data_IF_390352308063
#
_entry.id   IF_390352308063
#
_cell.length_a   1.000
_cell.length_b   1.000
_cell.length_c   1.000
_cell.angle_alpha   90.00
_cell.angle_beta   90.00
_cell.angle_gamma   90.00
#
_symmetry.space_group_name_H-M   'P 1'
#
loop_
_entity.id
_entity.type
_entity.pdbx_description
1 polymer ?
#
# COMPACT_ATOMS: atom_id res chain seq x y z
N UNK A 1 18.88 12.76 10.90
CA UNK A 1 17.63 12.50 11.56
C UNK A 1 17.15 11.00 12.03
N UNK A 2 17.45 10.52 12.87
CA UNK A 2 16.85 8.81 13.25
C UNK A 2 15.49 8.80 13.15
N UNK A 3 14.91 8.64 11.91
CA UNK A 3 13.45 8.97 11.86
C UNK A 3 12.43 7.41 12.65
N UNK A 4 13.03 6.68 13.61
CA UNK A 4 13.24 5.34 14.10
C UNK A 4 14.10 5.49 15.09
N UNK A 5 13.43 5.61 16.11
CA UNK A 5 14.24 5.51 17.79
C UNK A 5 14.43 3.87 17.58
N UNK A 6 15.67 2.97 17.57
CA UNK A 6 15.89 1.32 17.70
C UNK A 6 15.39 1.30 19.31
N UNK A 7 13.88 0.25 18.78
CA UNK A 7 13.69 -0.76 19.95
C UNK A 7 13.33 -2.17 19.17
N UNK A 8 14.08 -3.22 19.50
CA UNK A 8 14.02 -4.71 19.53
C UNK A 8 11.96 -4.89 19.24
N UNK A 9 11.20 -4.46 20.24
CA UNK A 9 9.81 -4.68 20.44
C UNK A 9 9.29 -3.83 18.93
N UNK A 10 9.90 -2.57 18.03
CA UNK A 10 8.56 -1.68 17.26
C UNK A 10 9.51 -2.90 15.94
N UNK A 11 10.94 -3.44 16.39
CA UNK A 11 10.78 -4.14 14.90
C UNK A 11 10.15 -5.32 14.86
N UNK A 12 9.65 -6.12 15.63
CA UNK A 12 8.95 -7.13 15.75
C UNK A 12 7.69 -6.66 15.45
N UNK A 13 6.62 -5.95 15.87
CA UNK A 13 5.71 -5.44 14.96
C UNK A 13 5.45 -4.86 13.86
N UNK A 14 6.94 -4.56 13.19
CA UNK A 14 6.97 -3.83 12.12
C UNK A 14 6.93 -5.46 11.09
N UNK A 15 7.70 -6.32 11.62
CA UNK A 15 7.94 -7.29 10.77
C UNK A 15 6.14 -8.42 10.93
N UNK A 16 5.73 -8.01 11.83
CA UNK A 16 4.32 -8.94 12.03
C UNK A 16 3.74 -8.65 11.11
N UNK A 17 3.15 -6.75 11.09
CA UNK A 17 2.36 -6.12 9.98
C UNK A 17 2.68 -6.74 8.67
N UNK A 18 4.09 -6.83 8.10
CA UNK A 18 4.37 -7.20 6.33
C UNK A 18 4.16 -9.03 6.47
N UNK A 19 4.37 -9.66 7.48
CA UNK A 19 4.12 -10.94 7.33
C UNK A 19 2.56 -11.28 7.36
N UNK A 20 2.03 -10.72 7.93
CA UNK A 20 -0.08 -10.62 7.80
C UNK A 20 -0.26 -9.61 6.77
N UNK A 21 0.73 -8.84 5.70
CA UNK A 21 -0.01 -8.50 4.50
C UNK A 21 0.58 -9.60 3.29
N UNK A 22 1.72 -10.41 3.63
CA UNK A 22 2.39 -11.18 2.58
C UNK A 22 1.50 -12.30 2.48
N UNK A 23 1.17 -12.88 4.00
CA UNK A 23 -0.27 -13.54 3.83
C UNK A 23 -1.74 -13.65 3.70
N UNK A 24 -2.02 -12.42 3.63
CA UNK A 24 -3.53 -12.11 2.72
C UNK A 24 -3.17 -11.94 1.73
N UNK A 25 -2.27 -11.32 0.95
CA UNK A 25 -1.12 -11.50 -0.46
C UNK A 25 -1.88 -12.60 -1.45
N UNK A 26 -1.30 -14.00 -0.35
CA UNK A 26 -0.90 -15.37 -0.61
C UNK A 26 -2.73 -16.06 -0.46
N UNK A 27 -3.73 -15.41 0.27
CA UNK A 27 -5.16 -15.96 -0.11
C UNK A 27 -5.45 -16.23 -0.91
N UNK A 28 -5.20 -15.97 -2.55
CA UNK A 28 -6.04 -15.94 -3.73
C UNK A 28 -5.16 -17.51 -3.91
N UNK A 29 -4.36 -18.26 -3.46
CA UNK A 29 -3.98 -19.60 -4.16
C UNK A 29 -4.69 -20.33 -3.15
N UNK A 30 -5.77 -20.40 -2.35
CA UNK A 30 -6.75 -21.05 -1.87
C UNK A 30 -8.10 -20.27 -1.80
N UNK A 31 -8.81 -18.93 -2.20
CA UNK A 31 -9.66 -18.28 -2.38
C UNK A 31 -10.28 -18.22 -3.81
N UNK A 32 -9.51 -18.50 -4.33
CA UNK A 32 -9.68 -18.77 -6.02
C UNK A 32 -10.38 -20.65 -6.67
N UNK A 33 -10.25 -21.52 -5.45
CA UNK A 33 -10.83 -22.51 -5.56
C UNK A 33 -12.55 -22.58 -5.25
N UNK A 34 -12.70 -21.51 -4.40
CA UNK A 34 -14.01 -21.10 -3.76
C UNK A 34 -14.58 -19.95 -4.63
N UNK A 35 -13.77 -19.05 -5.01
CA UNK A 35 -15.10 -17.60 -5.55
C UNK A 35 -13.84 -17.49 -6.80
N UNK A 36 -15.04 -16.65 -8.09
CA UNK A 36 -14.44 -16.10 -8.93
C UNK A 36 -13.29 -15.36 -8.60
N UNK A 37 -12.29 -14.94 -9.87
CA UNK A 37 -11.08 -13.56 -9.70
C UNK A 37 -11.36 -12.73 -8.99
N UNK A 38 -12.63 -11.68 -9.77
CA UNK A 38 -13.08 -10.05 -9.09
C UNK A 38 -13.02 -10.39 -7.26
N UNK A 39 -13.75 -11.73 -7.00
CA UNK A 39 -14.41 -11.67 -5.67
C UNK A 39 -12.99 -11.98 -4.62
N UNK A 40 -12.59 -13.03 -5.14
CA UNK A 40 -11.05 -13.01 -4.69
C UNK A 40 -10.03 -11.81 -4.66
N UNK A 41 -9.90 -10.94 -5.37
CA UNK A 41 -9.29 -9.77 -5.48
C UNK A 41 -9.81 -8.77 -4.30
N UNK A 42 -11.24 -8.64 -4.62
CA UNK A 42 -12.23 -7.72 -3.71
C UNK A 42 -11.84 -8.23 -1.97
N UNK A 43 -11.81 -9.55 -1.88
CA UNK A 43 -11.98 -10.03 -0.81
C UNK A 43 -10.39 -9.58 0.07
N UNK A 44 -8.94 -9.69 -1.25
CA UNK A 44 -7.95 -9.25 -0.59
C UNK A 44 -7.68 -7.80 -0.14
N UNK A 45 -8.32 -6.59 -1.05
CA UNK A 45 -8.58 -5.12 -0.98
C UNK A 45 -8.99 -5.21 0.43
N UNK A 46 -10.24 -5.59 0.76
CA UNK A 46 -10.94 -5.43 2.11
C UNK A 46 -9.99 -5.99 3.43
N UNK A 47 -9.42 -7.24 3.30
CA UNK A 47 -8.66 -7.64 4.20
C UNK A 47 -7.70 -7.08 4.63
N UNK A 48 -6.85 -6.38 3.67
CA UNK A 48 -5.53 -5.57 3.56
C UNK A 48 -6.23 -4.11 4.24
N UNK A 49 -7.04 -3.74 4.20
CA UNK A 49 -7.52 -2.41 4.61
C UNK A 49 -8.00 -2.55 5.98
N UNK A 50 -8.87 -3.22 6.23
CA UNK A 50 -9.03 -3.70 7.48
C UNK A 50 -8.48 -4.26 8.60
N UNK A 51 -7.41 -5.44 8.31
CA UNK A 51 -6.64 -5.52 8.69
C UNK A 51 -5.15 -4.55 8.84
N UNK A 52 -4.91 -3.23 8.64
CA UNK A 52 -4.20 -2.61 8.60
C UNK A 52 -4.42 -1.45 9.16
N UNK A 53 -5.63 -0.97 9.00
CA UNK A 53 -6.48 -0.09 10.03
C UNK A 53 -6.64 -0.17 11.16
N UNK A 54 -6.45 -1.55 11.42
CA UNK A 54 -7.04 -2.19 12.91
C UNK A 54 -5.67 -2.16 13.64
N UNK A 55 -3.91 -2.39 12.93
CA UNK A 55 -2.92 -2.29 13.33
C UNK A 55 -2.32 -1.14 13.42
N UNK A 56 -2.56 -0.34 12.79
CA UNK A 56 -2.80 0.81 12.67
C UNK A 56 -3.22 1.72 13.85
N UNK A 57 -4.49 1.69 14.54
CA UNK A 57 -4.77 2.07 15.41
C UNK A 57 -4.22 1.19 16.45
N UNK A 58 -3.86 -0.02 17.07
CA UNK A 58 -4.02 -0.75 17.83
C UNK A 58 -2.47 -0.56 18.79
N UNK A 59 -1.53 -0.90 17.46
CA UNK A 59 -0.17 -0.59 17.15
C UNK A 59 0.47 0.55 17.21
N UNK A 60 0.50 0.62 15.75
CA UNK A 60 1.41 1.77 14.72
C UNK A 60 1.49 3.41 15.92
N UNK A 61 -0.17 3.37 15.61
CA UNK A 61 -0.40 4.97 16.02
C UNK A 61 0.23 4.91 17.24
N UNK A 62 0.57 4.80 18.09
CA UNK A 62 1.58 4.30 19.63
C UNK A 62 3.29 4.76 19.36
N UNK A 63 3.87 4.53 17.81
CA UNK A 63 4.84 4.93 17.99
C UNK A 63 5.30 5.93 17.04
N UNK A 64 6.35 6.72 17.95
CA UNK A 64 6.75 8.27 17.05
C UNK A 64 7.15 7.96 15.77
N UNK A 65 7.07 8.48 15.47
CA UNK A 65 7.51 8.93 13.28
C UNK A 65 6.02 7.62 12.79
N UNK A 66 5.42 6.91 13.22
CA UNK A 66 4.09 6.53 12.63
C UNK A 66 2.82 7.18 12.38
N UNK A 67 3.07 8.19 13.31
CA UNK A 67 1.67 8.72 13.87
C UNK A 67 0.92 9.92 12.30
N UNK A 68 0.28 9.32 11.61
CA UNK A 68 -0.32 10.40 10.63
C UNK A 68 -0.79 11.47 11.01
N UNK A 69 -0.02 12.75 10.66
CA UNK A 69 -0.89 14.18 11.11
C UNK A 69 -1.36 14.78 9.62
N UNK A 70 -2.55 15.24 9.92
CA UNK A 70 -2.91 15.94 8.81
C UNK A 70 -2.57 16.95 9.33
N UNK A 71 -2.09 18.12 8.75
CA UNK A 71 -1.55 19.51 8.67
C UNK A 71 -2.59 20.37 8.06
N UNK A 72 -3.14 20.80 8.45
CA UNK A 72 -4.29 21.94 7.70
C UNK A 72 -4.27 23.01 7.07
N UNK A 73 -3.14 23.50 7.37
CA UNK A 73 -2.17 24.65 6.35
C UNK A 73 -2.79 25.26 5.04
N UNK A 74 -2.86 26.21 4.56
CA UNK A 74 -3.14 26.72 3.24
C UNK A 74 -2.19 26.23 2.20
N UNK A 75 -0.96 26.11 2.50
CA UNK A 75 0.14 25.84 1.56
C UNK A 75 -0.36 24.20 1.24
N UNK A 76 -0.32 23.71 2.53
CA UNK A 76 -0.22 21.99 2.47
C UNK A 76 -1.72 21.28 1.83
N UNK A 77 -2.61 21.90 1.83
CA UNK A 77 -3.93 21.52 1.32
C UNK A 77 -3.77 22.02 0.13
N UNK A 78 -3.40 23.51 -0.71
CA UNK A 78 -3.39 23.19 -1.89
C UNK A 78 -1.97 22.35 -2.37
N UNK A 79 -0.98 22.08 -2.17
CA UNK A 79 -0.11 21.14 -2.40
C UNK A 79 -0.48 19.94 -2.05
N UNK A 80 -1.53 19.32 -1.56
CA UNK A 80 -1.92 18.17 -1.53
C UNK A 80 -2.88 17.70 -2.14
N UNK A 81 -4.11 18.67 -2.96
CA UNK A 81 -5.15 18.97 -3.76
C UNK A 81 -4.38 18.95 -4.86
N UNK A 82 -3.28 19.61 -5.72
CA UNK A 82 -2.34 19.48 -6.70
C UNK A 82 -1.97 18.09 -7.02
N UNK A 83 -1.39 17.59 -5.66
CA UNK A 83 -1.10 16.34 -6.05
C UNK A 83 -2.14 15.16 -5.91
N UNK A 84 -3.32 15.26 -5.53
CA UNK A 84 -4.71 14.53 -5.87
C UNK A 84 -4.83 14.37 -7.06
N UNK A 85 -4.76 15.91 -7.52
CA UNK A 85 -5.33 16.26 -9.23
C UNK A 85 -4.28 15.53 -10.16
N UNK A 86 -3.08 15.73 -9.57
CA UNK A 86 -2.47 14.98 -10.57
C UNK A 86 -2.57 13.05 -10.56
N UNK A 87 -2.79 12.81 -9.37
CA UNK A 87 -2.45 11.37 -9.32
C UNK A 87 -4.45 11.12 -10.36
N UNK A 88 -5.19 11.67 -10.30
CA UNK A 88 -6.55 11.43 -10.86
C UNK A 88 -6.30 11.68 -12.34
N UNK A 89 -5.64 12.67 -12.95
CA UNK A 89 -5.25 12.88 -14.04
C UNK A 89 -4.43 11.66 -14.22
N UNK A 90 -3.33 10.88 -13.78
CA UNK A 90 -2.89 10.11 -14.27
C UNK A 90 -3.69 8.72 -14.64
N UNK A 91 -4.29 8.63 -13.65
CA UNK A 91 -5.76 7.31 -13.83
C UNK A 91 -6.34 7.52 -14.81
N UNK A 92 -7.03 9.02 -15.21
CA UNK A 92 -7.87 8.67 -15.86
C UNK A 92 -6.77 8.76 -17.61
N UNK A 93 -5.62 9.41 -17.93
CA UNK A 93 -5.18 8.99 -19.08
C UNK A 93 -4.88 7.47 -18.89
N UNK A 94 -4.24 6.54 -18.17
CA UNK A 94 -4.55 5.04 -17.72
C UNK A 94 -5.51 4.74 -18.70
N UNK A 95 -6.51 4.99 -17.84
CA UNK A 95 -7.86 4.35 -18.28
C UNK A 95 -8.10 4.66 -20.00
N UNK A 96 -8.16 5.76 -20.71
CA UNK A 96 -8.32 5.83 -21.80
C UNK A 96 -7.66 5.37 -22.58
N UNK A 97 -6.18 5.04 -22.06
CA UNK A 97 -5.03 4.58 -23.16
C UNK A 97 -4.61 3.06 -22.95
N UNK A 98 -5.90 2.04 -22.19
CA UNK A 98 -6.24 1.43 -22.09
C UNK A 98 -7.43 0.66 -22.65
N UNK A 99 -8.38 1.59 -22.93
CA UNK A 99 -9.71 1.95 -24.16
C UNK A 99 -9.30 1.42 -25.43
N UNK A 100 -8.30 2.61 -25.74
CA UNK A 100 -7.43 2.74 -27.20
C UNK A 100 -6.48 1.66 -27.55
N UNK A 101 -5.88 1.29 -26.73
CA UNK A 101 -5.10 0.19 -27.34
C UNK A 101 -5.62 -1.38 -27.15
N UNK A 102 -6.57 -1.30 -26.49
CA UNK A 102 -7.59 -3.04 -26.20
C UNK A 102 -8.74 -3.25 -26.85
N UNK A 103 -9.58 -2.26 -27.26
CA UNK A 103 -10.37 -2.36 -28.17
C UNK A 103 -11.79 -3.00 -27.41
N UNK A 104 -11.83 -2.28 -25.54
CA UNK A 104 -12.60 -2.83 -24.90
C UNK A 104 -13.79 -2.51 -25.27
N UNK A 105 -14.92 -3.16 -25.36
CA UNK A 105 -16.31 -2.81 -25.04
C UNK A 105 -16.56 -1.52 -23.97
N UNK A 106 -16.89 -0.01 -24.11
CA UNK A 106 -16.65 1.15 -23.88
C UNK A 106 -17.31 0.31 -22.08
N UNK A 107 -16.52 0.34 -21.50
CA UNK A 107 -16.70 -0.56 -20.01
C UNK A 107 -17.29 1.48 -19.24
N UNK A 108 -18.08 1.31 -18.25
CA UNK A 108 -18.54 2.39 -17.64
C UNK A 108 -17.63 2.16 -16.47
N UNK A 109 -17.22 3.84 -16.03
CA UNK A 109 -16.12 3.95 -15.33
C UNK A 109 -16.59 3.45 -13.81
N UNK A 110 -16.02 2.34 -13.80
CA UNK A 110 -16.75 1.69 -12.16
C UNK A 110 -16.14 2.27 -11.27
N UNK A 111 -16.57 3.65 -10.79
CA UNK A 111 -16.11 4.43 -9.80
C UNK A 111 -15.87 3.21 -8.04
N UNK A 112 -16.32 2.50 -8.28
CA UNK A 112 -15.74 1.37 -6.75
C UNK A 112 -14.55 0.89 -7.25
N UNK A 113 -13.99 1.00 -8.41
CA UNK A 113 -12.48 0.13 -8.99
C UNK A 113 -11.58 1.37 -8.57
N UNK A 114 -12.16 2.76 -9.12
CA UNK A 114 -11.43 4.12 -9.02
C UNK A 114 -11.07 4.42 -7.67
N UNK A 115 -11.71 4.31 -6.68
CA UNK A 115 -11.89 4.75 -5.14
C UNK A 115 -10.66 3.94 -4.35
N UNK A 116 -10.74 1.91 -5.35
CA UNK A 116 -10.02 1.23 -4.30
C UNK A 116 -8.34 1.11 -5.06
N UNK A 117 -8.37 1.86 -6.27
CA UNK A 117 -6.67 2.02 -6.84
C UNK A 117 -6.29 3.53 -6.43
N UNK A 118 -7.31 4.31 -6.22
CA UNK A 118 -6.41 5.66 -5.86
C UNK A 118 -6.29 5.97 -4.39
N UNK A 119 -7.23 5.35 -3.74
CA UNK A 119 -7.15 5.87 -1.84
C UNK A 119 -6.69 4.38 -1.28
N UNK A 120 -7.40 3.30 -1.70
CA UNK A 120 -7.20 1.91 -0.90
C UNK A 120 -5.96 1.58 -0.72
N UNK A 121 -5.52 0.88 -1.71
CA UNK A 121 -4.77 0.73 -2.28
C UNK A 121 -3.48 1.30 -2.13
N UNK A 122 -3.08 2.53 -2.02
CA UNK A 122 -1.95 3.25 -1.65
C UNK A 122 -2.50 3.66 -0.07
N UNK A 123 -3.44 3.49 0.50
CA UNK A 123 -3.41 3.83 2.16
C UNK A 123 -2.67 2.58 2.66
N UNK A 124 -2.95 1.08 2.06
CA UNK A 124 -2.39 0.15 3.12
C UNK A 124 -0.73 -0.25 2.51
N UNK A 125 -0.44 0.39 1.26
CA UNK A 125 0.64 0.03 0.68
C UNK A 125 1.99 0.98 1.39
N UNK A 126 1.18 2.71 1.41
CA UNK A 126 2.18 3.25 2.43
C UNK A 126 2.36 2.39 3.44
N UNK A 127 1.08 2.04 4.41
CA UNK A 127 1.97 1.76 6.10
C UNK A 127 2.47 0.56 5.85
N UNK A 128 1.92 -0.62 5.17
CA UNK A 128 2.63 -2.11 5.09
C UNK A 128 4.64 -1.56 4.33
N UNK A 129 5.11 -1.26 3.58
CA UNK A 129 5.97 -1.12 2.85
C UNK A 129 6.77 0.17 3.27
N UNK A 130 6.22 1.31 3.09
CA UNK A 130 6.63 2.60 3.50
C UNK A 130 6.93 3.14 5.49
N UNK A 131 6.26 2.25 5.71
CA UNK A 131 6.31 2.24 7.24
C UNK A 131 6.51 1.22 7.91
N UNK A 132 6.52 -0.04 7.91
CA UNK A 132 6.66 -1.18 8.54
C UNK A 132 7.70 -1.41 8.04
N UNK A 133 7.91 -2.00 6.37
CA UNK A 133 9.17 -2.71 5.73
C UNK A 133 9.94 -1.81 6.11
N UNK A 134 10.33 -0.77 5.55
CA UNK A 134 11.29 0.27 5.67
C UNK A 134 11.67 0.47 6.50
N UNK A 135 10.86 0.55 8.28
CA UNK A 135 11.12 1.01 9.13
C UNK A 135 11.74 -0.18 9.83
N UNK A 136 11.27 -1.99 9.89
CA UNK A 136 12.28 -2.71 10.14
C UNK A 136 13.61 -2.70 9.82
N UNK A 137 13.50 -2.69 8.20
CA UNK A 137 15.00 -2.57 7.32
C UNK A 137 16.13 -1.57 8.07
N UNK A 138 15.28 -0.51 8.26
CA UNK A 138 16.36 0.77 9.35
C UNK A 138 16.91 0.59 10.30
N UNK A 139 15.85 -0.80 11.41
CA UNK A 139 16.28 -1.40 12.30
C UNK A 139 17.69 -2.16 12.26
N UNK A 140 17.63 -3.06 11.67
CA UNK A 140 19.11 -3.59 10.83
C UNK A 140 20.13 -2.78 10.20
N UNK A 141 19.95 -1.80 9.32
CA UNK A 141 20.95 -1.32 8.36
C UNK A 141 21.26 0.31 9.37
N UNK A 142 20.69 0.30 10.73
CA UNK A 142 21.39 1.32 11.53
C UNK A 142 22.14 3.12 11.20
N UNK A 143 22.93 2.60 10.09
CA UNK A 143 23.70 3.66 9.35
C UNK A 143 23.68 4.09 8.35
N UNK A 144 22.98 3.33 7.11
CA UNK A 144 22.84 3.34 5.64
C UNK A 144 21.39 3.52 5.56
N UNK A 145 20.61 4.86 4.74
CA UNK A 145 19.89 4.56 4.34
C UNK A 145 18.72 4.04 3.21
N UNK A 146 20.15 4.04 2.43
CA UNK A 146 20.14 3.27 1.12
C UNK A 146 19.97 2.24 0.93
N UNK A 147 20.54 1.18 1.45
CA UNK A 147 20.45 0.02 1.69
C UNK A 147 18.62 -0.25 1.93
N UNK A 148 17.86 -0.05 3.21
CA UNK A 148 16.37 -0.39 3.34
C UNK A 148 15.93 -0.06 2.31
N UNK A 149 16.18 1.51 1.79
CA UNK A 149 15.07 1.76 0.49
C UNK A 149 15.43 1.42 -0.86
N UNK A 150 16.34 0.73 -1.23
CA UNK A 150 16.52 -0.41 -2.18
C UNK A 150 16.09 -1.73 -2.28
N UNK A 151 15.85 -2.08 -0.66
CA UNK A 151 15.46 -3.33 -0.38
C UNK A 151 13.81 -3.14 0.05
N UNK A 152 13.11 -2.36 0.03
CA UNK A 152 12.03 -2.33 0.43
C UNK A 152 11.02 -2.15 -1.01
N UNK A 153 11.93 -1.48 -2.24
CA UNK A 153 11.37 -1.22 -3.11
C UNK A 153 11.73 -2.51 -4.25
N UNK A 154 12.71 -3.20 -3.64
CA UNK A 154 12.92 -4.57 -4.60
C UNK A 154 11.74 -6.03 -4.53
N UNK A 155 11.21 -5.83 -2.64
CA UNK A 155 10.43 -6.37 -2.25
C UNK A 155 9.14 -6.20 -2.99
N UNK A 156 9.11 -4.53 -2.71
CA UNK A 156 7.85 -4.43 -3.16
C UNK A 156 7.25 -4.55 -5.08
N UNK A 157 8.19 -4.43 -5.68
CA UNK A 157 7.90 -5.09 -7.02
C UNK A 157 7.97 -6.79 -6.96
N UNK A 158 8.61 -7.46 -6.35
CA UNK A 158 8.74 -8.79 -6.09
C UNK A 158 6.88 -9.06 -5.35
N UNK A 159 6.18 -8.65 -4.85
CA UNK A 159 4.87 -8.70 -4.31
C UNK A 159 4.09 -8.20 -5.56
N UNK A 160 4.22 -7.36 -6.49
CA UNK A 160 3.38 -7.39 -7.93
C UNK A 160 3.85 -8.14 -8.84
N UNK A 161 5.00 -9.15 -9.04
CA UNK A 161 5.08 -10.02 -9.64
C UNK A 161 4.32 -11.24 -9.67
N UNK A 162 3.56 -11.56 -8.32
CA UNK A 162 2.58 -13.08 -8.16
C UNK A 162 1.29 -13.07 -9.43
N UNK A 163 1.17 -11.49 -9.88
CA UNK A 163 0.03 -11.20 -10.45
C UNK A 163 -0.22 -11.20 -12.03
N UNK A 164 1.62 -11.65 -12.33
CA UNK A 164 1.76 -11.28 -13.94
C UNK A 164 1.65 -13.15 -14.19
N UNK A 165 1.50 -13.89 -13.42
CA UNK A 165 0.69 -15.35 -14.17
C UNK A 165 -0.32 -15.89 -13.38
N UNK A 166 -1.06 -15.54 -13.08
CA UNK A 166 -2.77 -15.49 -12.97
C UNK A 166 -3.17 -15.43 -14.01
#
# INVERSE_FOLDING_TARGET
MNLFIYNKNIAVIFLGVVLTSILITLSPAITLHYVDIDMAFFSILISHFIIVTLLYFLCLKKIAGCIIRIKSDSATIKLTSLLFLVIVFIQLAVYCYRDYFFHYESSHINWMVFIVLTLVVPYYEEIVYRVCAFGFLCTIYKKNLIIPCVLTSLFFCFMHFQYYNA
#
